data_IF_793120108228
#
_entry.id   IF_793120108228
#
_cell.length_a   1.000
_cell.length_b   1.000
_cell.length_c   1.000
_cell.angle_alpha   90.00
_cell.angle_beta   90.00
_cell.angle_gamma   90.00
#
_symmetry.space_group_name_H-M   'P 1'
#
loop_
_entity.id
_entity.type
_entity.pdbx_description
1 polymer ?
#
# COMPACT_ATOMS: atom_id res chain seq x y z
N UNK A 1 -3.89 -14.57 -23.39
CA UNK A 1 -4.09 -13.26 -23.45
C UNK A 1 -3.35 -12.36 -24.29
N UNK A 2 -4.28 -11.58 -24.60
CA UNK A 2 -4.38 -10.35 -25.44
C UNK A 2 -3.93 -9.05 -24.96
N UNK A 3 -2.94 -8.53 -25.69
CA UNK A 3 -1.88 -7.36 -25.28
C UNK A 3 -2.12 -6.12 -23.99
N UNK A 4 -3.63 -5.88 -24.01
CA UNK A 4 -4.59 -4.99 -23.33
C UNK A 4 -4.57 -5.57 -21.74
N UNK A 5 -4.75 -6.62 -21.66
CA UNK A 5 -4.68 -7.45 -19.98
C UNK A 5 -3.37 -7.50 -19.85
N UNK A 6 -2.43 -7.48 -20.70
CA UNK A 6 -1.31 -7.74 -19.88
C UNK A 6 -0.86 -6.12 -19.76
N UNK A 7 -1.07 -5.01 -20.55
CA UNK A 7 -0.52 -3.58 -20.21
C UNK A 7 -1.19 -3.19 -18.84
N UNK A 8 -2.56 -3.47 -19.03
CA UNK A 8 -3.61 -3.44 -17.80
C UNK A 8 -2.78 -3.57 -16.19
N UNK A 9 -2.01 -4.90 -16.17
CA UNK A 9 -1.72 -5.63 -14.83
C UNK A 9 -0.51 -4.47 -14.69
N UNK A 10 0.09 -4.61 -15.66
CA UNK A 10 1.85 -3.56 -15.47
C UNK A 10 1.55 -2.38 -15.03
N UNK A 11 -0.36 -1.84 -15.49
CA UNK A 11 0.16 -0.19 -15.34
C UNK A 11 -0.28 -0.24 -13.39
N UNK A 12 -1.15 -0.94 -13.42
CA UNK A 12 -1.58 -1.26 -11.65
C UNK A 12 -0.89 -1.42 -10.70
N UNK A 13 0.34 -2.15 -11.28
CA UNK A 13 1.23 -2.90 -10.32
C UNK A 13 2.41 -1.04 -10.02
N UNK A 14 2.89 -0.48 -10.60
CA UNK A 14 3.18 0.54 -10.87
C UNK A 14 2.56 1.90 -9.58
N UNK A 15 1.44 2.35 -9.85
CA UNK A 15 0.50 3.01 -9.38
C UNK A 15 0.60 2.43 -7.68
N UNK A 16 0.17 1.37 -7.64
CA UNK A 16 0.34 0.88 -6.65
C UNK A 16 2.10 0.69 -5.82
N UNK A 17 2.72 0.66 -6.24
CA UNK A 17 4.20 0.70 -5.60
C UNK A 17 4.27 2.61 -5.33
N UNK A 18 4.00 3.03 -6.23
CA UNK A 18 4.21 4.70 -5.98
C UNK A 18 3.35 4.55 -4.97
N UNK A 19 1.85 5.10 -4.52
CA UNK A 19 1.12 4.78 -3.43
C UNK A 19 1.88 4.47 -2.10
N UNK A 20 2.75 3.25 -2.16
CA UNK A 20 2.94 2.68 -1.21
C UNK A 20 4.05 3.26 -0.45
N UNK A 21 5.00 3.84 -1.63
CA UNK A 21 6.20 4.88 -1.21
C UNK A 21 5.40 6.37 -1.17
N UNK A 22 4.40 6.67 -1.18
CA UNK A 22 4.21 7.93 -0.63
C UNK A 22 3.56 8.25 0.59
N UNK A 23 3.14 6.98 0.82
CA UNK A 23 2.25 6.45 2.34
C UNK A 23 3.34 6.66 3.09
N UNK A 24 4.38 5.38 2.78
CA UNK A 24 5.44 4.92 3.75
C UNK A 24 6.35 6.40 4.37
N UNK A 25 6.51 7.40 3.06
CA UNK A 25 7.21 8.81 3.14
C UNK A 25 6.37 9.59 4.27
N UNK A 26 5.15 9.37 4.41
CA UNK A 26 4.21 10.38 5.52
C UNK A 26 3.94 9.70 6.53
N UNK A 27 4.27 8.38 7.09
CA UNK A 27 3.94 7.33 7.97
C UNK A 27 5.56 7.98 8.75
N UNK A 28 6.65 7.90 7.98
CA UNK A 28 8.00 8.31 8.23
C UNK A 28 8.04 9.76 8.80
N UNK A 29 7.80 10.51 8.50
CA UNK A 29 7.45 12.01 8.55
C UNK A 29 6.93 12.21 10.16
N UNK A 30 5.73 10.90 10.34
CA UNK A 30 4.79 11.12 11.38
C UNK A 30 5.72 10.72 12.62
N UNK A 31 6.72 9.56 12.49
CA UNK A 31 7.58 9.22 13.41
C UNK A 31 8.12 10.40 14.47
N UNK A 32 7.82 10.00 15.43
CA UNK A 32 8.38 10.98 17.09
C UNK A 32 7.19 12.00 16.98
N UNK A 33 6.79 12.71 16.43
CA UNK A 33 5.78 13.36 16.41
C UNK A 33 4.99 12.88 17.20
N UNK A 34 3.97 11.79 17.52
CA UNK A 34 3.23 10.99 18.21
C UNK A 34 3.88 10.57 19.19
N UNK A 35 3.24 10.39 20.11
CA UNK A 35 3.80 9.78 21.63
C UNK A 35 2.73 8.34 21.27
N UNK A 36 3.64 7.38 21.33
CA UNK A 36 3.28 5.98 21.87
C UNK A 36 3.10 5.36 20.06
N UNK A 37 3.16 6.09 19.17
CA UNK A 37 2.69 5.39 17.84
C UNK A 37 3.48 5.06 17.15
N UNK A 38 4.99 5.27 17.31
CA UNK A 38 6.18 4.41 16.39
C UNK A 38 6.58 2.89 16.34
N UNK A 39 5.50 2.07 17.00
CA UNK A 39 5.45 0.89 16.55
C UNK A 39 4.71 0.51 15.96
N UNK A 40 3.58 0.88 15.47
CA UNK A 40 2.65 1.06 14.53
C UNK A 40 3.17 1.55 13.16
N UNK A 41 3.42 2.78 13.54
CA UNK A 41 4.27 3.62 12.40
C UNK A 41 5.38 2.63 11.39
N UNK A 42 6.00 1.91 12.42
CA UNK A 42 7.11 0.78 11.75
C UNK A 42 6.62 -0.57 11.67
N UNK A 43 5.56 -1.00 12.08
CA UNK A 43 5.15 -2.02 11.35
C UNK A 43 3.82 -1.91 10.03
N UNK A 44 3.36 -0.28 9.83
CA UNK A 44 2.56 -0.14 8.62
C UNK A 44 3.53 -0.26 7.72
N UNK A 45 5.03 0.50 8.10
CA UNK A 45 6.12 0.64 7.08
C UNK A 45 6.45 -0.63 6.38
N UNK A 46 6.77 -1.26 7.48
CA UNK A 46 6.87 -2.65 7.29
C UNK A 46 6.07 -3.54 6.59
N UNK A 47 4.85 -3.65 6.77
CA UNK A 47 3.65 -4.20 5.83
C UNK A 47 3.72 -3.97 4.40
N UNK A 48 3.91 -2.78 4.32
CA UNK A 48 3.90 -1.88 2.71
C UNK A 48 5.57 -2.12 1.60
N UNK A 49 6.28 -2.66 2.76
CA UNK A 49 7.82 -2.23 2.14
C UNK A 49 7.26 -4.20 2.23
N UNK A 50 6.72 -5.24 2.27
CA UNK A 50 6.81 -6.30 2.14
C UNK A 50 5.39 -6.25 0.88
N UNK A 51 4.46 -6.03 0.98
CA UNK A 51 3.30 -5.50 -0.23
C UNK A 51 4.47 -5.31 -1.36
N UNK A 52 5.25 -3.85 -1.45
CA UNK A 52 5.97 -3.76 -2.40
C UNK A 52 7.12 -4.36 -3.16
N UNK A 53 7.49 -5.27 -2.39
CA UNK A 53 8.08 -6.60 -3.04
C UNK A 53 7.36 -7.70 -3.44
N UNK A 54 6.37 -7.55 -3.18
CA UNK A 54 5.48 -9.17 -3.60
C UNK A 54 5.04 -8.51 -4.69
N UNK A 55 4.34 -7.65 -4.93
CA UNK A 55 3.92 -6.74 -6.80
C UNK A 55 4.70 -6.76 -7.15
N UNK A 56 6.04 -6.15 -6.92
CA UNK A 56 7.30 -6.09 -8.49
C UNK A 56 7.73 -7.14 -8.39
N UNK A 57 7.82 -8.48 -7.83
CA UNK A 57 8.36 -9.73 -8.26
C UNK A 57 6.98 -11.03 -8.78
N UNK A 58 5.59 -10.83 -8.58
CA UNK A 58 4.78 -11.04 -9.57
C UNK A 58 4.45 -10.04 -10.63
N UNK A 59 4.91 -8.85 -10.81
CA UNK A 59 4.65 -8.19 -12.23
C UNK A 59 6.11 -8.85 -12.90
N UNK A 60 7.68 -8.61 -11.77
CA UNK A 60 8.41 -9.39 -13.16
C UNK A 60 8.42 -10.54 -13.79
N UNK A 61 7.15 -11.76 -12.36
CA UNK A 61 6.89 -13.12 -13.22
C UNK A 61 6.27 -13.14 -13.87
N UNK A 62 5.09 -12.22 -13.91
CA UNK A 62 4.04 -12.21 -15.26
C UNK A 62 4.91 -11.53 -16.69
N UNK A 63 5.51 -10.78 -16.55
CA UNK A 63 6.54 -10.03 -17.74
C UNK A 63 7.24 -11.33 -18.57
N UNK A 64 7.82 -12.11 -17.76
CA UNK A 64 8.35 -13.62 -17.92
C UNK A 64 7.88 -14.48 -18.28
N UNK A 65 6.54 -14.75 -17.93
CA UNK A 65 5.95 -16.45 -17.61
C UNK A 65 4.55 -15.80 -18.90
N UNK A 66 4.44 -14.53 -19.19
CA UNK A 66 2.93 -14.73 -20.08
C UNK A 66 3.11 -14.96 -21.84
N UNK A 67 4.26 -14.76 -21.86
CA UNK A 67 5.07 -15.12 -22.93
C UNK A 67 5.31 -17.07 -23.25
N UNK A 68 4.98 -17.53 -22.40
CA UNK A 68 5.11 -19.00 -22.44
C UNK A 68 4.03 -19.84 -22.12
N UNK A 69 2.86 -19.44 -21.36
CA UNK A 69 1.79 -20.20 -20.91
C UNK A 69 1.29 -19.73 -19.65
N UNK A 70 1.21 -18.63 -18.87
CA UNK A 70 0.74 -18.04 -17.50
C UNK A 70 -1.34 -18.59 -18.06
N UNK A 71 -1.68 -19.27 -16.70
CA UNK A 71 -2.69 -19.88 -16.63
C UNK A 71 -3.84 -18.91 -16.25
N UNK A 72 -5.23 -18.52 -17.07
CA UNK A 72 -6.24 -17.59 -17.53
C UNK A 72 -6.52 -17.52 -15.51
N UNK A 73 -6.43 -18.36 -14.96
CA UNK A 73 -7.53 -18.74 -13.40
C UNK A 73 -6.25 -17.51 -12.62
N UNK A 74 -5.01 -17.72 -12.73
CA UNK A 74 -3.92 -17.13 -12.08
C UNK A 74 -3.93 -15.90 -12.23
N UNK A 75 -4.38 -15.33 -13.37
CA UNK A 75 -3.86 -13.99 -13.74
C UNK A 75 -5.31 -13.15 -13.25
N UNK A 76 -6.55 -13.78 -13.66
CA UNK A 76 -7.62 -13.47 -12.61
C UNK A 76 -7.44 -13.37 -11.34
N UNK A 77 -7.03 -14.27 -10.53
CA UNK A 77 -6.28 -13.83 -9.30
C UNK A 77 -6.19 -13.20 -8.79
N UNK A 78 -4.41 -13.23 -9.91
CA UNK A 78 -3.74 -11.67 -9.65
C UNK A 78 -4.29 -10.26 -9.82
N UNK A 79 -4.83 -9.88 -10.96
CA UNK A 79 -5.88 -8.30 -10.77
C UNK A 79 -6.57 -8.22 -9.73
N UNK A 80 -7.68 -9.69 -8.98
CA UNK A 80 -8.60 -9.20 -7.75
C UNK A 80 -7.43 -8.89 -6.66
N UNK A 81 -6.69 -9.84 -6.16
CA UNK A 81 -5.63 -9.66 -5.51
C UNK A 81 -5.33 -8.06 -5.46
N UNK A 82 -4.87 -7.38 -6.83
CA UNK A 82 -3.98 -6.29 -7.32
C UNK A 82 -4.99 -4.94 -6.67
N UNK A 83 -6.50 -5.19 -7.51
CA UNK A 83 -6.95 -4.48 -6.96
C UNK A 83 -7.68 -4.35 -5.81
N UNK A 84 -7.36 -5.40 -5.02
CA UNK A 84 -7.76 -5.09 -3.23
C UNK A 84 -6.62 -4.30 -2.45
N UNK A 85 -5.51 -4.87 -3.12
CA UNK A 85 -4.16 -3.99 -2.13
C UNK A 85 -4.57 -2.55 -2.79
N UNK A 86 -4.75 -2.06 -4.03
CA UNK A 86 -5.36 -0.21 -4.33
C UNK A 86 -5.97 -0.04 -3.89
N UNK A 87 -7.37 -0.53 -4.07
CA UNK A 87 -8.47 -0.20 -2.69
C UNK A 87 -7.88 0.31 -0.97
N UNK A 88 -7.27 -0.93 -0.44
CA UNK A 88 -6.68 -0.83 1.01
C UNK A 88 -5.73 0.49 1.10
N UNK A 89 -4.77 0.20 0.24
CA UNK A 89 -3.97 1.84 -0.45
C UNK A 89 -4.21 2.75 -0.71
N UNK A 90 -5.51 3.29 -1.36
CA UNK A 90 -5.92 4.34 -1.31
C UNK A 90 -6.20 4.72 0.12
N UNK A 91 -7.33 4.19 0.91
CA UNK A 91 -8.01 4.52 2.36
C UNK A 91 -6.53 4.71 3.10
N UNK A 92 -5.43 4.26 3.14
CA UNK A 92 -4.40 4.38 4.11
C UNK A 92 -3.49 5.96 3.95
N UNK A 93 -3.35 6.11 2.10
CA UNK A 93 -2.92 7.13 1.80
C UNK A 93 -3.67 8.39 1.76
N UNK A 94 -4.64 8.58 1.64
CA UNK A 94 -5.49 9.57 2.54
C UNK A 94 -5.17 9.61 3.71
N UNK A 95 -5.64 8.96 4.78
CA UNK A 95 -5.54 8.88 6.61
C UNK A 95 -3.89 9.77 6.23
N UNK A 96 -2.51 8.77 5.93
CA UNK A 96 -1.99 9.50 6.23
C UNK A 96 -1.64 10.98 5.57
N UNK A 97 -1.79 11.67 4.11
CA UNK A 97 -2.27 12.59 3.46
C UNK A 97 -2.41 13.75 4.56
N UNK A 98 -3.55 13.09 5.11
CA UNK A 98 -4.91 14.02 6.62
C UNK A 98 -3.12 14.44 7.58
N UNK A 99 -2.80 13.21 7.64
CA UNK A 99 -2.10 13.11 9.44
C UNK A 99 -1.00 14.39 8.96
N UNK A 100 0.04 13.90 7.63
CA UNK A 100 0.90 14.87 7.47
C UNK A 100 0.82 16.44 7.10
N UNK A 101 -0.20 16.61 6.59
CA UNK A 101 -1.05 18.09 6.45
C UNK A 101 -1.34 18.68 7.89
N UNK A 102 -1.59 17.98 8.44
CA UNK A 102 -2.12 18.70 9.97
C UNK A 102 -0.73 18.73 10.65
N UNK A 103 0.09 17.85 10.42
CA UNK A 103 1.69 18.12 11.53
C UNK A 103 2.59 19.40 10.76
N UNK A 104 2.68 19.55 9.62
CA UNK A 104 3.11 20.42 9.27
C UNK A 104 2.44 22.05 8.97
N UNK A 105 1.17 21.89 9.66
CA UNK A 105 0.56 23.08 9.58
C UNK A 105 0.87 23.98 11.62
N UNK A 106 1.31 23.49 12.26
CA UNK A 106 1.65 23.50 13.75
C UNK A 106 2.91 24.24 13.92
N UNK A 107 3.42 24.87 12.52
CA UNK A 107 4.41 26.11 12.35
C UNK A 107 4.04 27.65 12.55
N UNK A 108 3.11 27.80 12.46
CA UNK A 108 2.20 29.01 12.52
C UNK A 108 1.34 29.64 13.17
N UNK A 109 1.27 30.85 14.11
CA UNK A 109 0.54 31.09 14.94
C UNK A 109 -1.17 31.19 14.64
N UNK A 110 -1.46 31.35 13.46
CA UNK A 110 -2.52 32.29 12.85
C UNK A 110 -3.71 31.39 12.40
N UNK A 111 -3.72 30.09 12.57
CA UNK A 111 -5.03 29.14 11.89
C UNK A 111 -5.63 28.67 12.56
N UNK A 112 -6.25 28.99 13.94
CA UNK A 112 -7.04 28.75 14.80
C UNK A 112 -8.25 28.21 14.52
N UNK A 113 -8.73 28.62 13.69
CA UNK A 113 -10.12 28.40 12.94
C UNK A 113 -10.23 27.28 11.51
N UNK A 114 -9.63 26.70 11.36
CA UNK A 114 -9.60 25.42 10.11
C UNK A 114 -8.98 24.93 11.00
N UNK A 115 -9.73 24.12 11.84
CA UNK A 115 -10.39 22.58 11.67
C UNK A 115 -9.66 22.09 10.77
N UNK A 116 -8.92 20.63 11.47
CA UNK A 116 -9.55 19.57 12.73
C UNK A 116 -7.76 19.25 12.94
N UNK A 117 -8.10 19.02 14.57
CA UNK A 117 -6.65 18.65 15.37
C UNK A 117 -6.71 17.32 14.81
N UNK A 118 -6.15 16.70 13.47
CA UNK A 118 -5.83 15.75 12.84
C UNK A 118 -4.88 14.52 13.56
N UNK A 119 -5.20 13.77 15.06
CA UNK A 119 -4.87 13.45 16.12
C UNK A 119 -4.86 12.11 15.56
N UNK A 120 -3.39 10.99 15.63
CA UNK A 120 -3.02 9.88 15.60
C UNK A 120 -4.27 9.24 15.52
N UNK A 121 -5.01 8.20 15.33
CA UNK A 121 -5.92 7.23 16.06
C UNK A 121 -5.28 5.80 15.85
N UNK A 122 -4.63 5.53 17.54
CA UNK A 122 -4.32 3.84 17.25
C UNK A 122 -5.26 2.87 16.81
N UNK A 123 -6.36 2.93 16.80
CA UNK A 123 -7.70 2.16 16.48
C UNK A 123 -7.65 1.87 15.04
N UNK A 124 -7.55 3.00 14.30
CA UNK A 124 -7.74 3.31 12.90
C UNK A 124 -6.47 2.41 11.86
N UNK A 125 -5.64 3.08 12.77
CA UNK A 125 -4.18 2.57 12.14
C UNK A 125 -3.95 1.14 12.31
N UNK A 126 -4.29 0.34 13.26
CA UNK A 126 -3.98 -0.97 13.29
C UNK A 126 -5.09 -1.88 12.64
N UNK A 127 -6.30 -0.97 12.22
CA UNK A 127 -7.29 -1.71 11.14
C UNK A 127 -6.64 -1.79 10.08
N UNK A 128 -5.74 -0.33 9.44
CA UNK A 128 -5.20 -0.73 8.25
C UNK A 128 -4.42 -1.70 7.99
N UNK A 129 -3.16 -1.98 9.54
CA UNK A 129 -1.73 -2.45 9.44
C UNK A 129 -2.70 -4.30 8.85
N UNK A 130 -3.85 -4.19 9.96
CA UNK A 130 -4.69 -5.84 9.89
C UNK A 130 -5.26 -6.45 7.95
N UNK A 131 -5.52 -4.84 7.37
CA UNK A 131 -6.04 -5.22 6.06
C UNK A 131 -4.89 -5.16 5.37
N UNK A 132 -3.53 -4.08 5.05
CA UNK A 132 -2.56 -4.44 4.10
C UNK A 132 -1.68 -5.49 4.97
N UNK A 133 -1.93 -6.31 6.11
CA UNK A 133 -1.38 -7.80 6.33
C UNK A 133 -2.20 -8.72 5.45
N UNK A 134 -3.78 -8.85 5.91
CA UNK A 134 -4.29 -9.92 4.56
C UNK A 134 -4.04 -9.42 2.91
N UNK A 135 -3.72 -8.36 2.29
CA UNK A 135 -3.13 -8.32 1.15
C UNK A 135 -2.29 -8.77 1.26
N UNK A 136 -0.65 -8.79 1.93
CA UNK A 136 0.88 -9.72 1.44
C UNK A 136 0.52 -10.68 1.62
N UNK A 137 -0.49 -11.17 2.76
CA UNK A 137 -0.59 -12.53 2.71
C UNK A 137 -1.25 -12.93 1.47
N UNK A 138 -2.26 -12.49 0.91
CA UNK A 138 -2.68 -12.50 -0.44
C UNK A 138 -2.07 -13.44 -1.66
N UNK A 139 -0.90 -11.71 -1.98
CA UNK A 139 0.13 -11.75 -3.18
C UNK A 139 0.87 -12.92 -2.28
N UNK A 140 1.65 -12.94 -1.03
CA UNK A 140 2.45 -13.92 -0.92
C UNK A 140 1.72 -15.28 -1.56
N UNK A 141 0.73 -15.83 -1.13
CA UNK A 141 -0.03 -16.81 -1.47
C UNK A 141 0.15 -16.85 -2.84
N UNK A 142 -0.18 -16.00 -3.76
CA UNK A 142 -0.04 -16.10 -5.14
C UNK A 142 1.47 -16.29 -5.87
N UNK A 143 2.74 -15.53 -5.28
CA UNK A 143 3.68 -15.79 -5.37
C UNK A 143 4.03 -17.16 -4.95
N UNK A 144 3.84 -17.82 -4.26
CA UNK A 144 4.37 -18.90 -3.54
C UNK A 144 3.71 -19.93 -5.06
N UNK A 145 2.44 -19.80 -5.33
CA UNK A 145 1.78 -20.38 -6.98
C UNK A 145 2.26 -19.97 -8.54
N UNK A 146 3.30 -18.93 -8.14
CA UNK A 146 4.18 -19.13 -9.36
C UNK A 146 5.67 -19.97 -9.13
N UNK A 147 5.67 -20.71 -7.97
CA UNK A 147 7.40 -20.98 -7.87
C UNK A 147 7.14 -22.41 -8.19
N UNK A 148 6.11 -23.17 -8.28
CA UNK A 148 5.98 -24.30 -8.87
C UNK A 148 5.78 -24.76 -10.07
#
# INVERSE_FOLDING_TARGET
MDPVSAIGLLSGVFQIAQFIKDTAGGLAQLYGKYSHADLTIQSLIGELTIIRSAITQLHEWANYNVRHSAQPEFVDGLEIALDGCRAVMEVLSDEVSALTKGASLNGDGIGFRTRVKVVWNEDSMREHQERLRAQAQALQLLLQACLW
#
